data_IF_292119997942
#
_entry.id   IF_292119997942
#
_cell.length_a   1.000
_cell.length_b   1.000
_cell.length_c   1.000
_cell.angle_alpha   90.00
_cell.angle_beta   90.00
_cell.angle_gamma   90.00
#
_symmetry.space_group_name_H-M   'P 1'
#
loop_
_entity.id
_entity.type
_entity.pdbx_description
1 polymer ?
#
# COMPACT_ATOMS: atom_id res chain seq x y z
N UNK A 1 3.26 -2.29 13.89
CA UNK A 1 4.53 -3.25 13.57
C UNK A 1 5.00 -3.35 11.72
N UNK A 2 5.75 -3.80 11.44
CA UNK A 2 6.27 -3.91 9.98
C UNK A 2 5.20 -4.98 8.96
N UNK A 3 5.72 -4.69 7.89
CA UNK A 3 4.70 -6.03 6.78
C UNK A 3 6.48 -6.95 6.31
N UNK A 4 5.45 -7.59 6.18
CA UNK A 4 6.85 -9.20 5.63
C UNK A 4 6.10 -9.79 4.20
N UNK A 5 6.67 -10.11 3.24
CA UNK A 5 6.24 -10.83 2.11
C UNK A 5 7.39 -11.66 2.11
N UNK A 6 7.22 -12.92 1.61
CA UNK A 6 8.48 -13.86 1.11
C UNK A 6 7.96 -14.15 -0.26
N UNK A 7 9.25 -13.89 -1.04
CA UNK A 7 8.93 -14.68 -2.11
C UNK A 7 9.92 -15.28 -2.98
N UNK A 8 9.98 -17.15 -2.90
CA UNK A 8 10.73 -17.98 -3.64
C UNK A 8 11.42 -17.69 -1.78
N UNK A 9 13.42 -18.25 -2.32
CA UNK A 9 13.92 -18.07 -1.00
C UNK A 9 13.84 -16.18 0.06
N UNK A 10 13.90 -15.62 -1.12
CA UNK A 10 13.94 -13.82 -0.46
C UNK A 10 13.01 -13.36 0.18
N UNK A 11 13.52 -12.15 1.49
CA UNK A 11 12.74 -12.03 2.46
C UNK A 11 12.37 -10.21 2.11
N UNK A 12 11.08 -10.02 2.30
CA UNK A 12 11.22 -8.41 1.67
C UNK A 12 10.46 -7.61 3.43
N UNK A 13 11.17 -7.05 3.88
CA UNK A 13 10.22 -6.13 5.22
C UNK A 13 10.07 -4.93 4.95
N UNK A 14 8.82 -4.37 5.13
CA UNK A 14 8.16 -2.92 4.83
C UNK A 14 8.17 -2.53 6.31
N UNK A 15 8.58 -1.00 6.52
CA UNK A 15 8.80 -0.79 7.68
C UNK A 15 8.69 1.06 7.46
N UNK A 16 7.98 1.47 8.39
CA UNK A 16 8.50 3.46 8.70
C UNK A 16 9.31 3.26 9.49
N UNK A 17 10.04 4.54 9.45
CA UNK A 17 11.17 4.98 10.26
C UNK A 17 10.91 5.50 11.32
N UNK A 18 11.78 5.52 12.11
CA UNK A 18 11.94 5.83 13.93
C UNK A 18 11.48 7.58 14.29
N UNK A 19 10.82 7.34 15.22
CA UNK A 19 10.44 8.87 16.16
C UNK A 19 9.73 9.58 14.69
N UNK A 20 10.43 10.82 14.49
CA UNK A 20 9.52 11.58 13.50
C UNK A 20 9.80 11.07 11.83
N UNK A 21 10.73 10.54 11.82
CA UNK A 21 11.06 9.56 10.14
C UNK A 21 9.25 8.97 9.87
N UNK A 22 9.10 9.95 8.69
CA UNK A 22 7.31 8.95 8.02
C UNK A 22 7.97 8.17 7.09
N UNK A 23 9.36 8.07 6.81
CA UNK A 23 9.67 7.85 5.40
C UNK A 23 9.17 6.46 5.64
N UNK A 24 8.98 5.47 4.72
CA UNK A 24 8.79 3.91 4.49
C UNK A 24 10.30 3.85 3.76
N UNK A 25 10.44 2.13 4.42
CA UNK A 25 11.71 1.50 4.09
C UNK A 25 11.07 0.23 3.45
N UNK A 26 12.31 -0.31 2.83
CA UNK A 26 11.80 -1.58 2.03
C UNK A 26 13.44 -2.24 2.60
N UNK A 27 13.58 -3.60 3.26
CA UNK A 27 14.57 -4.12 3.71
C UNK A 27 14.74 -5.71 2.68
N UNK A 28 15.38 -6.08 2.16
CA UNK A 28 15.59 -7.53 1.17
C UNK A 28 16.76 -8.44 2.27
N UNK A 29 16.33 -9.50 2.59
CA UNK A 29 17.48 -10.48 2.90
C UNK A 29 18.19 -10.92 1.58
N UNK A 30 19.39 -11.34 1.68
CA UNK A 30 20.24 -11.97 0.09
C UNK A 30 20.35 -13.05 1.14
N UNK A 31 20.20 -13.70 2.02
CA UNK A 31 20.75 -15.19 2.54
C UNK A 31 21.95 -14.89 3.57
N UNK A 32 22.69 -13.35 3.73
CA UNK A 32 23.76 -13.59 4.16
C UNK A 32 23.34 -12.08 4.92
N UNK A 33 22.53 -10.84 4.55
CA UNK A 33 22.71 -9.83 4.93
C UNK A 33 21.25 -8.86 4.77
N UNK A 34 21.13 -8.25 5.50
CA UNK A 34 20.02 -7.00 5.27
C UNK A 34 20.45 -5.77 4.13
N UNK A 35 20.05 -5.58 3.32
CA UNK A 35 20.04 -4.31 2.36
C UNK A 35 18.64 -3.61 2.65
N UNK A 36 18.85 -2.19 2.94
CA UNK A 36 17.86 -1.54 3.63
C UNK A 36 17.69 -0.04 2.66
N UNK A 37 16.87 0.07 2.28
CA UNK A 37 16.70 1.59 0.69
C UNK A 37 15.41 2.44 1.68
N UNK A 38 15.12 3.39 1.10
CA UNK A 38 13.69 4.22 1.45
C UNK A 38 12.78 3.86 0.19
N UNK A 39 11.89 3.78 0.54
CA UNK A 39 11.12 3.94 -0.85
C UNK A 39 10.39 5.43 -1.63
N UNK A 40 10.74 5.50 -2.81
CA UNK A 40 10.44 7.10 -3.30
C UNK A 40 9.07 7.58 -2.75
N UNK A 41 8.49 8.70 -2.20
CA UNK A 41 7.78 9.67 -1.90
C UNK A 41 6.77 8.83 -0.97
N UNK A 42 7.39 8.16 -0.42
CA UNK A 42 6.23 7.05 0.60
C UNK A 42 6.70 7.54 1.82
N UNK A 43 5.07 8.47 2.77
CA UNK A 43 5.26 8.58 3.92
C UNK A 43 4.05 8.41 4.57
N UNK A 44 4.06 7.67 5.89
CA UNK A 44 3.40 7.49 6.72
C UNK A 44 3.45 7.54 8.17
N UNK A 45 2.53 7.59 8.70
CA UNK A 45 2.77 7.46 10.43
C UNK A 45 2.41 6.10 10.84
N UNK A 46 2.20 5.15 9.77
CA UNK A 46 1.81 3.61 10.03
C UNK A 46 3.02 3.00 8.99
N UNK A 47 3.25 1.69 9.77
CA UNK A 47 3.90 0.81 8.42
C UNK A 47 2.66 0.09 6.96
N UNK A 48 3.27 -0.06 5.87
CA UNK A 48 2.13 -0.19 5.24
C UNK A 48 1.87 -1.35 4.69
N UNK A 49 0.26 -1.46 4.48
CA UNK A 49 0.52 -3.15 4.09
C UNK A 49 1.25 -3.78 2.73
N UNK A 50 1.26 -4.70 2.17
CA UNK A 50 2.01 -5.51 0.92
C UNK A 50 1.31 -6.48 0.75
N UNK A 51 1.19 -6.93 -1.05
CA UNK A 51 0.75 -8.39 -1.47
C UNK A 51 1.45 -8.14 -2.65
N UNK A 52 1.82 -9.64 -2.94
CA UNK A 52 2.44 -9.53 -4.25
C UNK A 52 0.99 -9.84 -4.71
N UNK A 53 1.22 -9.67 -6.68
CA UNK A 53 0.24 -9.34 -7.66
C UNK A 53 1.10 -9.28 -8.77
N UNK A 54 0.51 -10.50 -10.14
CA UNK A 54 1.25 -10.40 -10.72
C UNK A 54 2.83 -10.34 -11.48
N UNK A 55 2.90 -11.17 -10.10
CA UNK A 55 4.81 -11.35 -10.36
C UNK A 55 5.55 -9.79 -9.08
N UNK A 56 4.82 -8.78 -9.15
CA UNK A 56 5.05 -7.90 -8.66
C UNK A 56 4.71 -7.35 -7.31
N UNK A 57 5.15 -6.62 -6.71
CA UNK A 57 4.84 -5.95 -5.13
C UNK A 57 4.13 -4.59 -4.85
N UNK A 58 3.17 -5.28 -4.76
CA UNK A 58 1.55 -3.53 -4.82
C UNK A 58 2.03 -3.24 -2.78
N UNK A 59 1.90 -1.90 -2.45
CA UNK A 59 1.63 -1.52 -1.60
C UNK A 59 0.68 -0.50 -1.00
N UNK A 60 0.24 -0.60 -0.23
CA UNK A 60 -1.19 0.32 0.26
C UNK A 60 -0.46 0.93 1.79
N UNK A 61 -0.60 2.32 1.54
CA UNK A 61 -0.32 2.73 3.37
C UNK A 61 -1.47 3.92 3.25
N UNK A 62 -1.75 4.53 4.32
CA UNK A 62 -2.66 5.66 4.82
C UNK A 62 -0.90 6.70 4.53
N UNK A 63 -1.72 8.17 3.73
CA UNK A 63 -0.55 9.33 3.82
C UNK A 63 -0.35 9.74 4.82
N UNK A 64 0.89 10.28 5.60
CA UNK A 64 1.15 10.60 6.28
C UNK A 64 0.43 12.50 6.82
N UNK A 65 0.15 13.13 5.88
CA UNK A 65 -0.39 14.32 5.76
C UNK A 65 -1.99 14.64 4.71
N UNK A 66 -2.51 13.52 4.64
CA UNK A 66 -3.49 13.54 3.53
C UNK A 66 -4.14 11.84 4.09
N UNK A 67 -5.33 11.91 4.61
CA UNK A 67 -5.97 10.34 5.04
C UNK A 67 -5.69 9.39 4.18
N UNK A 68 -5.28 9.72 2.82
CA UNK A 68 -5.68 9.06 1.61
C UNK A 68 -5.00 7.87 1.74
N UNK A 69 -5.53 6.28 0.81
CA UNK A 69 -4.68 5.46 1.22
C UNK A 69 -3.93 5.43 -0.66
N UNK A 70 -2.75 5.48 -0.13
CA UNK A 70 -1.63 5.72 -1.74
C UNK A 70 -0.83 4.04 -2.07
N UNK A 71 -0.77 4.31 -3.46
CA UNK A 71 -0.66 2.58 -3.65
C UNK A 71 1.14 3.29 -4.33
N UNK A 72 1.84 2.23 -4.25
CA UNK A 72 3.13 1.72 -4.77
C UNK A 72 3.22 0.40 -5.64
N UNK A 73 4.39 0.47 -6.54
CA UNK A 73 4.48 -1.01 -6.75
C UNK A 73 6.15 -0.84 -7.15
N UNK A 74 6.30 -1.80 -7.03
CA UNK A 74 7.92 -2.37 -6.76
C UNK A 74 7.68 -3.28 -8.03
N UNK A 75 8.50 -3.09 -9.02
CA UNK A 75 8.81 -4.08 -10.44
C UNK A 75 10.09 -4.74 -10.10
N UNK A 76 9.72 -6.40 -9.36
CA UNK A 76 10.86 -7.45 -8.98
C UNK A 76 12.01 -7.67 -9.92
N UNK A 77 11.89 -7.09 -11.38
CA UNK A 77 12.83 -7.61 -11.93
C UNK A 77 13.63 -6.87 -12.39
N UNK A 78 13.41 -5.65 -12.35
CA UNK A 78 14.13 -4.23 -12.09
C UNK A 78 14.60 -4.05 -11.44
N UNK A 79 13.84 -4.36 -9.88
CA UNK A 79 14.32 -3.51 -8.71
C UNK A 79 13.43 -1.59 -8.46
N UNK A 80 12.94 -1.69 -9.20
CA UNK A 80 12.22 -0.23 -9.34
C UNK A 80 11.00 0.32 -8.71
N UNK A 81 10.79 1.00 -7.67
CA UNK A 81 9.85 2.04 -7.48
C UNK A 81 8.88 2.90 -8.44
N UNK A 82 7.76 2.44 -8.41
CA UNK A 82 6.46 3.25 -8.98
C UNK A 82 5.30 4.48 -8.35
N UNK A 83 5.67 5.50 -8.37
CA UNK A 83 4.01 6.04 -7.19
C UNK A 83 2.96 5.80 -8.43
N UNK A 84 2.01 5.10 -7.85
CA UNK A 84 0.68 4.92 -8.42
C UNK A 84 -0.29 5.84 -8.34
N UNK A 85 0.12 6.74 -7.62
CA UNK A 85 -1.29 7.85 -6.72
C UNK A 85 -1.80 7.47 -5.63
N UNK A 86 -3.42 7.87 -5.86
CA UNK A 86 -3.91 7.28 -3.91
C UNK A 86 -5.79 6.74 -4.99
N UNK A 87 -6.10 5.87 -3.88
CA UNK A 87 -7.37 5.16 -4.09
C UNK A 87 -8.66 6.48 -3.97
N UNK A 88 -8.99 6.88 -5.21
CA UNK A 88 -10.22 8.15 -4.95
C UNK A 88 -10.95 7.74 -4.13
N UNK A 89 -11.23 8.60 -3.33
CA UNK A 89 -12.78 8.98 -2.24
C UNK A 89 -12.21 8.02 -1.02
N UNK A 90 -11.51 7.26 -1.24
CA UNK A 90 -10.69 6.48 0.22
C UNK A 90 -10.22 7.29 0.98
N UNK A 91 -11.06 7.54 2.80
CA UNK A 91 -9.73 7.69 3.53
C UNK A 91 -9.69 7.22 4.71
N UNK A 92 -8.43 6.60 5.49
CA UNK A 92 -8.36 6.39 6.86
C UNK A 92 -7.10 6.78 7.81
N UNK A 93 -7.63 6.43 8.50
CA UNK A 93 -6.47 7.08 9.80
C UNK A 93 -5.86 6.13 10.43
N UNK A 94 -5.80 4.88 9.92
CA UNK A 94 -5.66 3.27 10.29
C UNK A 94 -4.60 2.74 9.58
N UNK A 95 -4.25 1.33 9.37
CA UNK A 95 -3.01 0.74 8.44
C UNK A 95 -4.35 0.18 7.73
N UNK A 96 -4.20 0.21 6.05
CA UNK A 96 -5.13 -0.57 5.41
C UNK A 96 -4.42 -1.69 5.30
N UNK A 97 -5.16 -2.76 5.09
CA UNK A 97 -5.32 -4.38 4.45
C UNK A 97 -5.18 -4.20 3.40
N UNK A 98 -4.36 -4.79 2.53
CA UNK A 98 -4.43 -4.98 0.90
C UNK A 98 -3.59 -6.53 0.63
N UNK A 99 -4.18 -7.18 -0.37
CA UNK A 99 -4.18 -8.50 -0.59
C UNK A 99 -4.38 -9.02 -2.13
N UNK A 100 -4.06 -10.09 -2.80
CA UNK A 100 -3.81 -10.52 -3.94
C UNK A 100 -4.95 -11.77 -4.18
N UNK A 101 -6.20 -11.65 -4.68
CA UNK A 101 -6.56 -13.16 -5.01
C UNK A 101 -6.42 -13.99 -5.99
N UNK A 102 -5.32 -13.71 -6.63
CA UNK A 102 -5.31 -14.36 -8.04
C UNK A 102 -5.29 -12.90 -9.26
N UNK A 103 -6.73 -12.94 -9.41
CA UNK A 103 -7.20 -11.80 -10.52
C UNK A 103 -7.58 -11.07 -10.08
N UNK A 104 -7.42 -10.33 -8.72
CA UNK A 104 -7.52 -9.15 -8.45
C UNK A 104 -7.21 -8.57 -7.27
N UNK A 105 -6.67 -7.70 -6.54
CA UNK A 105 -6.62 -6.90 -5.82
C UNK A 105 -7.90 -6.70 -4.77
N UNK A 106 -7.63 -6.73 -3.20
CA UNK A 106 -8.49 -6.39 -2.27
C UNK A 106 -8.26 -5.82 -1.02
N UNK A 107 -8.69 -4.64 -1.04
CA UNK A 107 -8.49 -3.81 -0.13
C UNK A 107 -9.75 -3.89 0.72
N UNK A 108 -8.99 -3.38 2.40
CA UNK A 108 -10.11 -3.54 3.45
C UNK A 108 -9.19 -2.46 4.58
N UNK A 109 -9.54 -1.49 4.83
CA UNK A 109 -9.77 -0.31 5.87
C UNK A 109 -10.52 0.12 6.71
N UNK A 110 -10.25 0.91 7.79
CA UNK A 110 -11.02 1.29 8.73
C UNK A 110 -11.15 3.24 8.21
N UNK A 111 -12.85 3.15 7.94
CA UNK A 111 -13.16 4.46 6.97
C UNK A 111 -12.95 5.81 8.18
N UNK A 112 -11.97 6.67 7.82
CA UNK A 112 -11.90 8.02 8.84
C UNK A 112 -13.08 8.93 9.26
N UNK A 113 -14.01 9.47 8.52
CA UNK A 113 -15.22 9.86 8.79
C UNK A 113 -16.22 8.78 9.32
N UNK A 114 -16.37 7.71 9.78
CA UNK A 114 -17.76 6.75 9.81
C UNK A 114 -17.12 5.68 10.59
N UNK A 115 -15.99 5.21 10.76
CA UNK A 115 -15.39 4.37 11.06
C UNK A 115 -15.71 2.66 11.06
N UNK A 116 -16.39 2.48 10.01
CA UNK A 116 -16.92 1.33 9.65
C UNK A 116 -15.64 0.74 8.58
N UNK A 117 -15.72 -0.85 9.47
CA UNK A 117 -14.43 -1.87 8.03
C UNK A 117 -15.02 -1.79 6.74
N UNK A 118 -14.31 -0.80 5.79
CA UNK A 118 -14.56 -0.95 4.81
C UNK A 118 -13.96 -2.13 3.87
N UNK A 119 -14.26 -3.34 3.01
CA UNK A 119 -13.35 -4.23 2.49
C UNK A 119 -14.17 -4.48 0.72
N UNK A 120 -13.28 -4.60 -0.10
CA UNK A 120 -13.89 -4.79 -1.54
C UNK A 120 -12.55 -4.92 -2.25
N UNK A 121 -13.19 -4.48 -3.53
CA UNK A 121 -11.94 -4.71 -4.80
C UNK A 121 -11.62 -3.37 -5.31
N UNK A 122 -10.56 -3.52 -5.29
CA UNK A 122 -9.29 -2.53 -5.90
C UNK A 122 -8.64 -2.67 -7.38
N UNK A 123 -9.13 -1.71 -8.08
CA UNK A 123 -8.37 -1.67 -9.71
C UNK A 123 -7.68 -0.32 -9.82
N UNK A 124 -6.47 -1.21 -10.12
CA UNK A 124 -5.50 -0.16 -10.03
C UNK A 124 -5.30 0.03 -11.30
N UNK A 125 -5.62 1.25 -12.13
CA UNK A 125 -5.17 2.40 -12.97
C UNK A 125 -4.04 2.26 -13.69
N UNK A 126 -3.49 1.49 -14.35
CA UNK A 126 -2.06 1.86 -15.20
C UNK A 126 -1.61 3.07 -15.89
N UNK A 127 -2.42 3.78 -15.89
CA UNK A 127 -2.24 5.28 -16.39
C UNK A 127 -2.23 6.22 -15.46
N UNK A 128 -2.84 5.60 -14.26
CA UNK A 128 -2.80 6.36 -12.89
C UNK A 128 -1.30 7.60 -13.18
N UNK A 129 -1.21 8.76 -13.29
CA UNK A 129 -0.05 9.71 -12.93
C UNK A 129 0.21 9.61 -11.05
N UNK A 130 1.57 9.81 -10.89
CA UNK A 130 2.39 10.47 -9.59
C UNK A 130 1.23 10.60 -8.60
N UNK A 131 1.12 11.25 -7.80
CA UNK A 131 0.03 11.84 -6.67
C UNK A 131 -1.11 12.34 -7.24
N UNK A 132 -1.74 11.48 -8.36
CA UNK A 132 -2.82 11.59 -8.33
C UNK A 132 -4.23 10.44 -7.85
N UNK A 133 -5.32 10.95 -8.11
CA UNK A 133 -6.65 9.93 -7.81
C UNK A 133 -7.00 9.37 -8.91
N UNK A 134 -6.93 8.15 -9.33
CA UNK A 134 -7.27 7.47 -10.21
C UNK A 134 -7.34 6.29 -10.54
N UNK A 135 -7.43 4.85 -9.19
CA UNK A 135 -7.14 3.74 -8.87
C UNK A 135 -8.78 4.35 -8.52
N UNK A 136 -9.66 3.00 -8.60
CA UNK A 136 -11.18 3.34 -8.47
C UNK A 136 -11.54 1.74 -7.31
N UNK A 137 -12.10 1.89 -6.37
CA UNK A 137 -12.69 0.79 -5.41
C UNK A 137 -13.75 0.62 -5.07
N UNK A 138 -14.29 -0.76 -5.05
CA UNK A 138 -15.82 -1.22 -5.22
C UNK A 138 -16.08 -2.07 -3.88
N UNK A 139 -16.82 -1.19 -2.88
CA UNK A 139 -17.07 -2.00 -1.97
C UNK A 139 -18.23 -3.43 -1.67
N UNK A 140 -18.09 -4.08 -0.80
CA UNK A 140 -19.51 -5.12 -0.57
C UNK A 140 -20.83 -4.02 -0.55
N UNK A 141 -21.95 -4.70 -0.94
CA UNK A 141 -23.58 -3.48 -0.33
C UNK A 141 -23.17 -3.41 1.17
N UNK A 142 -23.78 -2.28 1.33
CA UNK A 142 -24.38 -2.00 3.18
C UNK A 142 -23.31 -1.31 3.47
N UNK A 143 -21.94 -1.02 2.86
CA UNK A 143 -21.08 0.18 3.87
C UNK A 143 -21.03 1.69 3.26
N UNK A 144 -20.86 2.97 4.10
CA UNK A 144 -20.59 3.60 4.07
C UNK A 144 -18.99 4.11 3.42
N UNK A 145 -18.34 3.92 2.54
CA UNK A 145 -16.83 3.51 2.17
C UNK A 145 -16.33 4.17 1.76
N UNK A 146 -16.91 5.54 1.17
CA UNK A 146 -16.35 6.24 0.31
C UNK A 146 -17.07 7.78 0.56
N UNK A 147 -15.80 8.56 0.96
CA UNK A 147 -16.15 9.91 1.30
C UNK A 147 -17.15 10.42 0.01
N UNK A 148 -18.44 11.20 -0.02
CA UNK A 148 -19.26 11.91 -0.99
C UNK A 148 -18.34 12.89 -2.23
#
# INVERSE_FOLDING_TARGET
>A
GPAMLSVGSDLHVFFRGQGTDYRLFHATWSGSSWNVQTIPSAYSQLAPSVTLHDGDIYMAFAGHNNRYIWLRHHDRTTGTWRSLGYVAGLETSQRPSLVSTGSQLKLAFRGAAHNDTCVGSLYVDPTNGPGTAGHTWYHNSGTQCTTP
#
